data_IF_542314869373
#
_entry.id   IF_542314869373
#
_cell.length_a   1.000
_cell.length_b   1.000
_cell.length_c   1.000
_cell.angle_alpha   90.00
_cell.angle_beta   90.00
_cell.angle_gamma   90.00
#
_symmetry.space_group_name_H-M   'P 1'
#
loop_
_entity.id
_entity.type
_entity.pdbx_description
1 polymer ?
#
# COMPACT_ATOMS: atom_id res chain seq x y z
N UNK A 1 -2.88 -13.00 17.94
CA UNK A 1 -4.04 -13.45 17.50
C UNK A 1 -5.11 -12.02 17.73
N UNK A 2 -4.72 -11.32 17.63
CA UNK A 2 -4.91 -9.77 17.40
C UNK A 2 -5.93 -9.31 16.02
N UNK A 3 -6.31 -10.25 15.27
CA UNK A 3 -6.56 -10.54 14.17
C UNK A 3 -8.62 -9.57 13.61
N UNK A 4 -8.98 -9.57 14.71
CA UNK A 4 -10.15 -9.31 14.81
C UNK A 4 -10.95 -7.87 14.37
N UNK A 5 -10.41 -7.12 14.42
CA UNK A 5 -10.81 -5.53 14.52
C UNK A 5 -10.29 -4.77 12.98
N UNK A 6 -9.22 -5.24 12.47
CA UNK A 6 -8.89 -4.95 11.40
C UNK A 6 -9.54 -5.41 10.23
N UNK A 7 -10.22 -7.05 10.57
CA UNK A 7 -10.79 -8.33 9.43
C UNK A 7 -12.35 -7.77 9.95
N UNK A 8 -12.82 -7.61 10.80
CA UNK A 8 -14.41 -6.95 11.12
C UNK A 8 -14.61 -5.75 9.95
N UNK A 9 -13.44 -4.56 10.44
CA UNK A 9 -13.58 -3.05 9.31
C UNK A 9 -13.40 -3.45 8.26
N UNK A 10 -12.44 -4.26 7.43
CA UNK A 10 -12.72 -4.96 5.90
C UNK A 10 -13.76 -5.38 5.70
N UNK A 11 -14.48 -6.65 6.30
CA UNK A 11 -15.74 -7.41 5.72
C UNK A 11 -16.81 -6.22 5.92
N UNK A 12 -16.56 -5.56 6.81
CA UNK A 12 -17.42 -4.57 7.15
C UNK A 12 -17.98 -3.64 5.49
N UNK A 13 -16.63 -2.80 5.37
CA UNK A 13 -16.61 -2.22 4.27
C UNK A 13 -16.65 -2.69 3.19
N UNK A 14 -16.10 -4.07 2.77
CA UNK A 14 -15.91 -4.93 1.61
C UNK A 14 -17.85 -5.04 1.43
N UNK A 15 -18.92 -5.77 2.24
CA UNK A 15 -20.04 -6.06 2.25
C UNK A 15 -20.53 -4.35 1.95
N UNK A 16 -20.53 -3.30 2.49
CA UNK A 16 -20.98 -1.92 1.92
C UNK A 16 -20.79 -1.14 0.97
N UNK A 17 -19.53 -1.85 0.09
CA UNK A 17 -19.02 -1.53 -1.04
C UNK A 17 -19.32 -2.71 -2.11
N UNK A 18 -20.41 -3.86 -1.75
CA UNK A 18 -20.19 -4.99 -2.63
C UNK A 18 -19.25 -5.59 -3.19
N UNK A 19 -18.36 -5.64 -2.66
CA UNK A 19 -17.14 -6.24 -3.08
C UNK A 19 -16.76 -7.64 -3.15
N UNK A 20 -17.24 -8.48 -3.94
CA UNK A 20 -17.70 -9.68 -3.88
C UNK A 20 -16.33 -10.78 -3.72
N UNK A 21 -15.19 -9.91 -4.03
CA UNK A 21 -14.06 -11.18 -4.10
C UNK A 21 -13.60 -11.23 -2.64
N UNK A 22 -13.17 -12.59 -2.05
CA UNK A 22 -12.09 -12.85 -0.86
C UNK A 22 -11.12 -12.52 -0.80
N UNK A 23 -10.68 -11.13 0.30
CA UNK A 23 -9.62 -10.77 0.82
C UNK A 23 -8.86 -11.60 1.96
N UNK A 24 -7.67 -11.76 1.69
CA UNK A 24 -7.33 -12.71 2.72
C UNK A 24 -6.49 -11.35 3.61
N UNK A 25 -6.28 -11.49 4.86
CA UNK A 25 -5.58 -10.10 5.96
C UNK A 25 -4.48 -10.93 6.00
N UNK A 26 -3.19 -10.63 6.33
CA UNK A 26 -2.18 -11.46 6.96
C UNK A 26 -1.56 -10.08 7.69
N UNK A 27 -0.81 -9.97 8.99
CA UNK A 27 -0.07 -9.43 10.01
C UNK A 27 1.26 -10.13 9.66
N UNK A 28 2.21 -8.94 9.57
CA UNK A 28 3.36 -9.01 9.13
C UNK A 28 4.67 -8.75 10.36
N UNK A 29 5.47 -9.24 11.15
CA UNK A 29 6.37 -8.56 11.91
C UNK A 29 7.07 -8.32 11.55
N UNK A 30 7.92 -8.34 9.99
CA UNK A 30 9.18 -7.87 9.42
C UNK A 30 8.70 -6.96 8.51
N UNK A 31 7.22 -6.40 7.98
CA UNK A 31 6.83 -5.29 6.63
C UNK A 31 6.89 -3.94 7.63
N UNK A 32 7.79 -2.97 7.01
CA UNK A 32 7.40 -1.82 7.18
C UNK A 32 6.02 -1.42 6.63
N UNK A 33 5.88 -1.58 5.70
CA UNK A 33 4.59 -1.00 4.88
C UNK A 33 3.95 -2.11 4.54
N UNK A 34 2.26 -1.46 4.85
CA UNK A 34 1.54 -2.20 4.49
C UNK A 34 1.34 -2.78 2.49
N UNK A 35 1.19 -3.82 2.11
CA UNK A 35 1.31 -4.33 1.04
C UNK A 35 -0.10 -4.59 0.46
N UNK A 36 -0.55 -4.53 -0.92
CA UNK A 36 -1.74 -5.65 -1.06
C UNK A 36 -1.23 -6.10 -2.50
N UNK A 37 -1.16 -7.12 -2.41
CA UNK A 37 -0.86 -8.23 -3.77
C UNK A 37 -1.78 -9.51 -3.58
N UNK A 38 -1.79 -9.61 -5.39
CA UNK A 38 -2.60 -10.76 -5.94
C UNK A 38 -3.56 -10.56 -6.52
N UNK A 39 -3.05 -11.42 -7.99
CA UNK A 39 -4.28 -11.81 -8.91
C UNK A 39 -5.55 -12.12 -9.00
N UNK A 40 -5.67 -13.29 -8.39
CA UNK A 40 -6.88 -14.41 -8.20
C UNK A 40 -7.10 -14.24 -6.67
N UNK A 41 -6.29 -14.25 -5.96
CA UNK A 41 -6.46 -14.53 -4.88
C UNK A 41 -5.32 -13.24 -3.60
N UNK A 42 -6.31 -12.18 -3.66
CA UNK A 42 -6.38 -11.03 -3.07
C UNK A 42 -5.50 -11.05 -1.42
N UNK A 43 -4.73 -10.34 -1.36
CA UNK A 43 -3.85 -10.45 -0.09
C UNK A 43 -3.91 -9.17 0.37
N UNK A 44 -3.93 -8.65 1.18
CA UNK A 44 -3.39 -7.65 2.42
C UNK A 44 -2.53 -8.19 3.60
N UNK A 45 -1.10 -7.78 3.42
CA UNK A 45 -0.42 -7.69 4.62
C UNK A 45 -0.22 -6.29 5.16
N UNK A 46 -0.96 -6.47 6.62
CA UNK A 46 -0.30 -5.48 7.54
C UNK A 46 1.10 -5.21 8.54
N UNK A 47 1.33 -4.20 8.51
CA UNK A 47 2.55 -4.47 9.82
C UNK A 47 1.72 -5.06 10.60
N UNK A 48 2.40 -5.67 11.73
CA UNK A 48 2.60 -5.73 13.54
C UNK A 48 2.06 -4.67 13.96
N UNK A 49 1.05 -4.38 14.76
CA UNK A 49 0.47 -3.06 15.49
C UNK A 49 -0.15 -2.18 14.85
N UNK A 50 -0.49 -2.34 13.19
CA UNK A 50 -1.09 -1.68 12.59
C UNK A 50 -2.18 -1.05 13.38
N UNK A 51 -3.19 -2.19 13.67
CA UNK A 51 -4.34 -1.97 14.52
C UNK A 51 -4.55 -1.39 15.79
N UNK A 52 -3.06 -1.15 16.63
CA UNK A 52 -2.50 -0.55 17.80
C UNK A 52 -2.31 1.03 17.57
N UNK A 53 -1.91 1.56 16.30
CA UNK A 53 -1.26 2.52 16.00
C UNK A 53 -2.30 3.68 15.31
N UNK A 54 -3.31 2.60 14.74
CA UNK A 54 -3.86 3.77 13.94
C UNK A 54 -5.54 3.78 14.79
N UNK A 55 -6.25 4.97 14.71
CA UNK A 55 -7.28 5.44 14.86
C UNK A 55 -8.10 4.40 14.13
N UNK A 56 -9.42 3.64 14.45
CA UNK A 56 -10.61 3.28 13.81
C UNK A 56 -10.98 3.60 12.36
N UNK A 57 -10.81 4.83 12.09
CA UNK A 57 -11.30 5.82 10.84
C UNK A 57 -10.08 5.65 9.89
N UNK A 58 -8.49 5.85 10.61
CA UNK A 58 -7.32 5.28 10.08
C UNK A 58 -7.38 4.53 9.63
N UNK A 59 -7.47 3.16 10.38
CA UNK A 59 -7.58 1.96 9.99
C UNK A 59 -8.70 1.99 8.27
N UNK A 60 -9.55 2.06 9.00
CA UNK A 60 -10.76 1.82 7.87
C UNK A 60 -10.70 2.66 6.48
N UNK A 61 -9.40 3.78 6.73
CA UNK A 61 -9.09 4.59 5.22
C UNK A 61 -7.79 3.72 4.74
N UNK A 62 -6.89 3.26 5.58
CA UNK A 62 -5.94 2.27 4.98
C UNK A 62 -5.75 0.89 4.32
N UNK A 63 -7.12 0.72 5.06
CA UNK A 63 -7.84 -0.79 3.97
C UNK A 63 -8.77 -0.65 3.05
N UNK A 64 -9.36 0.84 2.89
CA UNK A 64 -9.85 1.16 1.83
C UNK A 64 -8.88 1.81 0.75
N UNK A 65 -7.72 2.07 0.81
CA UNK A 65 -6.95 2.28 0.08
C UNK A 65 -6.28 1.11 -0.65
N UNK A 66 -5.69 0.37 0.16
CA UNK A 66 -5.42 -1.18 -0.05
C UNK A 66 -5.91 -1.98 -0.81
N UNK A 67 -7.59 -2.04 -0.55
CA UNK A 67 -8.42 -2.50 -1.40
C UNK A 67 -8.65 -1.84 -2.85
N UNK A 68 -8.54 -0.05 -2.94
CA UNK A 68 -8.69 0.35 -4.13
C UNK A 68 -7.68 -0.65 -5.40
N UNK A 69 -6.03 -0.55 -4.46
CA UNK A 69 -4.84 -1.03 -5.40
C UNK A 69 -5.15 -2.60 -5.83
N UNK A 70 -6.03 -3.86 -4.78
CA UNK A 70 -6.76 -4.42 -5.76
C UNK A 70 -7.86 -4.72 -6.73
N UNK A 71 -8.79 -3.80 -6.51
CA UNK A 71 -10.24 -3.43 -7.21
C UNK A 71 -9.52 -2.75 -8.90
N UNK A 72 -8.25 -2.00 -8.80
CA UNK A 72 -7.66 -1.02 -9.85
C UNK A 72 -7.27 -2.43 -10.61
N UNK A 73 -6.29 -3.40 -9.88
CA UNK A 73 -5.27 -4.24 -9.85
C UNK A 73 -4.14 -4.07 -10.33
N UNK A 74 -3.87 -3.19 -9.91
CA UNK A 74 -2.91 -2.15 -10.09
C UNK A 74 -1.34 -2.85 -9.97
N UNK A 75 -1.23 -3.61 -9.41
CA UNK A 75 -0.31 -5.46 -9.27
C UNK A 75 0.28 -5.84 -10.64
N UNK A 76 -1.26 -5.61 -11.34
CA UNK A 76 -0.81 -6.25 -12.71
C UNK A 76 -0.07 -5.59 -13.36
N UNK A 77 -0.23 -3.98 -13.60
CA UNK A 77 0.46 -3.21 -14.60
C UNK A 77 2.06 -2.89 -14.00
N UNK A 78 2.04 -3.29 -12.54
CA UNK A 78 3.24 -2.68 -11.84
C UNK A 78 4.39 -4.15 -12.74
N UNK A 79 3.73 -5.25 -12.69
CA UNK A 79 4.21 -6.23 -13.29
C UNK A 79 4.64 -5.66 -14.48
N UNK A 80 3.44 -5.84 -15.36
CA UNK A 80 3.89 -5.76 -17.07
C UNK A 80 4.64 -4.82 -17.22
N UNK A 81 4.23 -3.11 -16.70
CA UNK A 81 5.50 -2.35 -16.65
C UNK A 81 6.49 -2.45 -16.02
N UNK A 82 7.29 -3.58 -15.38
CA UNK A 82 8.53 -4.19 -15.10
C UNK A 82 8.73 -4.92 -16.46
N UNK A 83 8.30 -5.94 -16.75
CA UNK A 83 8.55 -6.70 -17.86
C UNK A 83 9.30 -6.20 -19.20
N UNK A 84 8.36 -5.02 -19.34
CA UNK A 84 8.09 -4.10 -20.44
C UNK A 84 9.73 -2.82 -20.10
N UNK A 85 10.00 -2.76 -18.85
CA UNK A 85 11.14 -2.19 -18.56
C UNK A 85 12.52 -3.19 -18.48
N UNK A 86 12.20 -4.10 -18.55
CA UNK A 86 13.45 -5.24 -18.52
C UNK A 86 13.54 -5.80 -19.76
N UNK A 87 12.09 -6.28 -21.08
CA UNK A 87 12.53 -6.44 -22.44
C UNK A 87 13.55 -5.08 -23.47
N UNK A 88 12.55 -3.98 -22.83
CA UNK A 88 13.04 -2.81 -23.13
C UNK A 88 13.89 -1.79 -22.32
N UNK A 89 14.98 -2.55 -21.71
CA UNK A 89 16.05 -1.68 -20.76
C UNK A 89 16.55 -0.39 -21.34
N UNK A 90 16.66 -0.87 -22.94
CA UNK A 90 17.00 0.68 -23.72
C UNK A 90 16.81 1.58 -23.70
N UNK A 91 14.92 1.80 -23.36
CA UNK A 91 14.11 3.13 -23.45
C UNK A 91 14.00 3.60 -22.37
N UNK A 92 14.87 4.52 -22.19
CA UNK A 92 14.77 5.03 -20.80
C UNK A 92 13.73 5.86 -20.33
N UNK A 93 12.42 6.25 -21.56
CA UNK A 93 11.29 6.36 -21.19
C UNK A 93 9.94 5.47 -20.57
N UNK A 94 11.04 4.31 -20.58
CA UNK A 94 9.81 3.63 -20.06
C UNK A 94 10.25 3.49 -18.37
N UNK A 95 11.30 3.97 -18.12
CA UNK A 95 11.17 3.92 -16.72
C UNK A 95 10.48 4.98 -16.05
N UNK A 96 10.29 6.51 -16.66
CA UNK A 96 9.91 7.60 -16.35
C UNK A 96 8.15 7.00 -16.23
N UNK A 97 7.98 6.51 -17.59
CA UNK A 97 6.12 6.30 -17.74
C UNK A 97 5.99 5.76 -16.81
N UNK A 98 6.66 4.21 -16.20
CA UNK A 98 6.53 3.31 -14.86
C UNK A 98 6.19 4.18 -13.44
N UNK A 99 7.10 5.22 -13.43
CA UNK A 99 6.95 5.80 -12.43
C UNK A 99 5.94 6.77 -12.48
N UNK A 100 5.40 7.56 -13.50
CA UNK A 100 4.39 8.62 -13.77
C UNK A 100 2.89 7.28 -13.51
N UNK A 101 3.23 6.32 -14.09
CA UNK A 101 1.87 5.28 -13.92
C UNK A 101 1.39 5.20 -12.25
N UNK A 102 2.86 5.05 -11.39
CA UNK A 102 3.03 4.22 -9.88
C UNK A 102 2.02 5.77 -9.29
N UNK A 103 2.45 7.18 -9.68
CA UNK A 103 2.32 8.44 -8.82
C UNK A 103 0.49 8.47 -9.34
N UNK A 104 -0.07 8.16 -10.69
CA UNK A 104 -1.06 8.61 -10.95
C UNK A 104 -2.34 7.21 -9.79
N UNK A 105 -1.41 5.98 -10.42
CA UNK A 105 -2.28 4.74 -9.41
C UNK A 105 -2.53 5.55 -8.02
N UNK A 106 -1.53 5.90 -6.79
CA UNK A 106 -1.74 6.89 -6.41
C UNK A 106 -2.94 7.44 -5.36
N UNK A 107 -3.39 8.31 -6.51
CA UNK A 107 -3.99 9.60 -6.71
C UNK A 107 -5.41 9.42 -6.72
N UNK A 108 -5.36 8.19 -7.74
CA UNK A 108 -7.03 7.10 -7.59
C UNK A 108 -7.54 6.02 -7.20
N UNK A 109 -6.44 5.90 -6.38
CA UNK A 109 -6.66 4.70 -4.86
C UNK A 109 -7.29 6.11 -4.21
N UNK A 110 -6.60 6.72 -3.99
CA UNK A 110 -7.05 7.92 -2.56
C UNK A 110 -8.07 8.70 -3.25
N UNK A 111 -8.55 8.79 -4.46
CA UNK A 111 -10.00 9.00 -4.80
C UNK A 111 -11.31 8.49 -4.76
N UNK A 112 -10.89 7.11 -5.23
CA UNK A 112 -11.53 5.58 -4.96
C UNK A 112 -11.85 5.41 -3.45
N UNK A 113 -11.06 5.64 -2.70
CA UNK A 113 -11.35 5.84 -0.73
C UNK A 113 -12.58 7.39 -0.48
N UNK A 114 -11.73 8.24 -1.05
CA UNK A 114 -12.79 9.08 -0.86
C UNK A 114 -14.29 8.95 -1.21
N UNK A 115 -14.39 8.71 -2.56
CA UNK A 115 -16.00 7.90 -3.25
C UNK A 115 -16.08 7.36 -2.61
N UNK A 116 -15.75 6.33 -0.93
CA UNK A 116 -16.23 5.36 -1.08
C UNK A 116 -16.40 5.87 0.75
N UNK A 117 -16.86 7.26 1.06
CA UNK A 117 -17.10 7.31 2.14
C UNK A 117 -15.73 7.08 3.38
N UNK A 118 -14.51 7.33 2.87
CA UNK A 118 -13.65 7.43 3.79
C UNK A 118 -13.61 9.09 3.96
N UNK A 119 -13.02 9.50 4.88
CA UNK A 119 -12.89 11.16 5.61
C UNK A 119 -11.57 11.71 4.78
N UNK A 120 -11.45 12.64 4.55
CA UNK A 120 -10.30 13.44 3.91
C UNK A 120 -9.12 13.11 4.39
N UNK A 121 -9.40 13.88 6.25
CA UNK A 121 -8.53 14.24 6.77
C UNK A 121 -7.88 12.47 7.49
N UNK A 122 -8.98 11.66 7.76
CA UNK A 122 -8.90 10.34 7.83
C UNK A 122 -7.67 9.52 6.93
N UNK A 123 -7.59 9.89 5.79
CA UNK A 123 -7.02 9.39 4.49
C UNK A 123 -5.68 9.89 5.27
N UNK A 124 -5.42 11.51 5.07
CA UNK A 124 -4.07 12.28 5.37
C UNK A 124 -3.38 11.53 5.98
N UNK A 125 -3.93 11.81 7.50
CA UNK A 125 -3.49 11.12 8.85
C UNK A 125 -2.63 9.65 8.67
N UNK A 126 -3.96 8.55 8.07
CA UNK A 126 -3.04 7.20 8.15
C UNK A 126 -1.94 7.74 6.83
N UNK A 127 -1.59 7.93 5.83
CA UNK A 127 -0.94 7.97 5.29
C UNK A 127 0.39 8.24 5.55
N UNK A 128 0.21 9.67 6.40
CA UNK A 128 1.70 10.06 7.34
C UNK A 128 1.85 9.21 8.07
N UNK A 129 1.47 8.80 8.77
CA UNK A 129 1.95 7.78 10.15
C UNK A 129 2.27 6.56 9.52
N UNK A 130 1.68 6.43 8.20
CA UNK A 130 2.24 5.13 7.43
C UNK A 130 3.72 5.18 7.17
N UNK A 131 3.68 6.68 6.65
CA UNK A 131 5.04 6.72 6.20
C UNK A 131 6.26 7.01 6.82
N UNK A 132 5.65 7.51 8.20
CA UNK A 132 6.58 7.73 9.68
C UNK A 132 7.12 6.41 10.02
N UNK A 133 6.26 5.28 9.78
CA UNK A 133 6.59 3.51 9.78
C UNK A 133 7.56 3.41 8.97
N UNK A 134 7.77 4.08 8.01
CA UNK A 134 8.67 3.56 6.66
C UNK A 134 10.33 4.28 7.26
N UNK A 135 9.69 5.35 8.15
CA UNK A 135 10.98 6.17 8.05
C UNK A 135 11.79 6.11 9.52
N UNK A 136 10.67 5.62 10.57
CA UNK A 136 11.13 4.96 11.88
C UNK A 136 12.28 4.07 12.26
N UNK A 137 12.45 2.99 10.84
CA UNK A 137 12.85 1.77 11.39
C UNK A 137 14.45 2.04 11.29
N UNK A 138 14.72 3.57 10.30
CA UNK A 138 16.46 4.12 10.54
C UNK A 138 16.35 4.68 11.88
N UNK A 139 16.70 4.35 12.89
CA UNK A 139 17.52 4.88 13.86
C UNK A 139 19.21 4.42 13.38
N UNK A 140 19.96 5.11 12.51
CA UNK A 140 21.46 4.46 12.99
C UNK A 140 21.75 4.62 13.88
N UNK A 141 22.86 3.87 14.00
CA UNK A 141 23.43 4.26 15.26
C UNK A 141 23.89 4.87 14.86
N UNK A 142 24.23 6.25 16.29
CA UNK A 142 24.95 7.20 15.95
C UNK A 142 26.36 7.48 15.90
N UNK A 143 26.62 7.83 14.54
CA UNK A 143 28.43 7.09 13.85
C UNK A 143 28.53 7.62 12.39
N UNK A 144 27.15 7.82 11.34
CA UNK A 144 27.83 7.91 10.32
C UNK A 144 27.20 8.98 9.48
N UNK A 145 27.85 9.80 8.34
CA UNK A 145 27.34 10.72 7.89
C UNK A 145 26.40 10.27 6.97
N UNK A 146 25.08 11.20 6.71
CA UNK A 146 24.26 10.54 5.53
C UNK A 146 24.80 10.35 4.48
N UNK A 147 24.36 9.12 3.94
CA UNK A 147 24.17 8.73 2.86
C UNK A 147 22.75 8.35 2.58
N UNK A 148 21.97 9.06 2.13
CA UNK A 148 20.53 8.85 2.27
C UNK A 148 20.14 7.66 0.84
N UNK A 149 20.06 6.48 1.56
CA UNK A 149 19.97 5.42 0.31
C UNK A 149 19.10 5.67 -0.24
N UNK A 150 19.20 6.30 -1.78
CA UNK A 150 18.09 5.98 -2.67
C UNK A 150 17.82 4.48 -2.94
N UNK A 151 16.41 4.39 -2.54
CA UNK A 151 16.02 2.97 -2.51
C UNK A 151 16.33 2.10 -4.15
N UNK A 152 16.74 0.87 -4.08
CA UNK A 152 17.17 0.56 -5.35
C UNK A 152 16.14 0.13 -5.49
N UNK A 153 15.20 0.74 -6.31
CA UNK A 153 14.27 0.12 -7.34
C UNK A 153 15.05 -0.61 -8.82
N UNK A 154 16.22 -1.30 -8.86
CA UNK A 154 16.60 -2.18 -9.51
C UNK A 154 17.11 -3.58 -8.61
N UNK A 155 16.00 -4.96 -8.87
CA UNK A 155 16.39 -5.87 -8.97
C UNK A 155 15.86 -7.08 -9.43
N UNK A 156 16.02 -7.45 -10.56
CA UNK A 156 15.31 -7.89 -11.83
C UNK A 156 14.77 -7.15 -12.73
#
# INVERSE_FOLDING_TARGET
MKDGTARRTLDRFLKRHKIRRRIRLLTARNQSEPIAYGLFRWTIVLPEGAEDRLERNELKALLAHEVAHLVRGDVRWLWAGRVLCTCFAFQPLNFLARKRWQQVAEYLCDDWALERGVRSLSLARCLTQVAEWRFGADTPPSGWPLAARRQRLCNA
#
